data_IF_707452793750
#
_entry.id   IF_707452793750
#
_cell.length_a   1.000
_cell.length_b   1.000
_cell.length_c   1.000
_cell.angle_alpha   90.00
_cell.angle_beta   90.00
_cell.angle_gamma   90.00
#
_symmetry.space_group_name_H-M   'P 1'
#
loop_
_entity.id
_entity.type
_entity.pdbx_description
1 polymer ?
#
# COMPACT_ATOMS: atom_id res chain seq x y z
N UNK A 1 -1.88 11.70 6.34
CA UNK A 1 -0.73 12.82 6.34
C UNK A 1 -0.06 12.45 4.70
N UNK A 2 -0.18 13.47 4.22
CA UNK A 2 1.01 13.49 2.71
C UNK A 2 2.89 13.14 3.62
N UNK A 3 2.89 11.84 2.25
CA UNK A 3 4.51 11.71 2.49
C UNK A 3 4.90 11.31 1.17
N UNK A 4 6.17 10.89 0.83
CA UNK A 4 7.19 10.97 -0.19
C UNK A 4 6.98 9.73 -0.30
N UNK A 5 7.30 8.98 -1.47
CA UNK A 5 7.18 7.54 -1.79
C UNK A 5 8.48 6.70 -1.41
N UNK A 6 9.11 7.11 0.01
CA UNK A 6 9.64 6.15 0.66
C UNK A 6 9.62 5.43 2.29
N UNK A 7 10.30 4.40 2.64
CA UNK A 7 9.71 3.99 3.86
C UNK A 7 10.51 4.64 4.69
N UNK A 8 11.27 6.09 4.87
CA UNK A 8 11.89 6.80 5.77
C UNK A 8 10.51 7.72 5.88
N UNK A 9 9.73 8.38 4.77
CA UNK A 9 8.54 9.13 4.56
C UNK A 9 7.59 8.59 5.60
N UNK A 10 7.07 6.99 5.04
CA UNK A 10 6.50 6.08 5.60
C UNK A 10 6.54 6.00 6.87
N UNK A 11 7.60 5.85 7.42
CA UNK A 11 8.16 5.63 8.76
C UNK A 11 7.72 7.17 9.68
N UNK A 12 7.95 8.22 9.02
CA UNK A 12 7.88 9.33 9.57
C UNK A 12 6.17 10.42 9.93
N UNK A 13 5.60 9.75 8.51
CA UNK A 13 4.25 9.93 8.56
C UNK A 13 3.42 8.88 9.67
N UNK A 14 3.57 7.94 9.37
CA UNK A 14 3.03 7.02 10.74
C UNK A 14 2.92 7.07 11.55
N UNK A 15 4.29 7.65 12.45
CA UNK A 15 4.78 8.22 13.68
C UNK A 15 3.85 9.21 13.87
N UNK A 16 3.56 10.18 13.26
CA UNK A 16 3.07 11.46 13.44
C UNK A 16 1.83 11.61 13.55
N UNK A 17 1.08 10.69 12.78
CA UNK A 17 -0.30 10.01 12.74
C UNK A 17 -0.47 9.72 13.47
N UNK A 18 -0.46 8.67 14.32
CA UNK A 18 -0.78 8.04 15.72
C UNK A 18 -0.39 8.40 16.71
N UNK A 19 1.12 9.45 16.93
CA UNK A 19 0.97 10.96 18.18
C UNK A 19 -0.21 11.49 17.98
N UNK A 20 -0.84 11.72 16.88
CA UNK A 20 -1.70 13.15 16.55
C UNK A 20 -3.40 12.24 16.94
N UNK A 21 -3.53 10.80 16.39
CA UNK A 21 -5.27 10.51 16.69
C UNK A 21 -4.08 9.08 17.16
N UNK A 22 -4.20 9.06 18.59
CA UNK A 22 -3.87 7.49 19.39
C UNK A 22 -4.98 7.06 19.40
N UNK A 23 -6.29 6.89 18.84
CA UNK A 23 -7.60 5.92 19.10
C UNK A 23 -7.80 5.23 17.15
N UNK A 24 -6.48 5.52 16.73
CA UNK A 24 -6.54 4.61 15.11
C UNK A 24 -6.18 2.99 15.53
N UNK A 25 -7.25 2.55 14.67
CA UNK A 25 -7.19 1.04 15.03
C UNK A 25 -6.69 0.60 13.43
N UNK A 26 -6.54 1.41 12.43
CA UNK A 26 -6.05 1.06 11.03
C UNK A 26 -5.65 1.82 9.95
N UNK A 27 -4.63 1.61 9.55
CA UNK A 27 -3.95 2.43 8.14
C UNK A 27 -3.86 1.71 6.92
N UNK A 28 -4.41 3.07 5.87
CA UNK A 28 -4.30 2.25 4.33
C UNK A 28 -2.84 3.26 4.19
N UNK A 29 -1.77 2.44 3.33
CA UNK A 29 -0.90 2.97 2.85
C UNK A 29 -1.43 2.61 1.17
N UNK A 30 -1.01 4.42 0.49
CA UNK A 30 -1.07 4.18 -0.64
C UNK A 30 0.36 3.77 -1.49
N UNK A 31 0.96 2.68 -1.27
CA UNK A 31 1.98 2.07 -1.77
C UNK A 31 2.75 1.23 -0.30
N UNK A 32 3.11 -0.13 -0.92
CA UNK A 32 3.54 -0.78 0.27
C UNK A 32 5.22 -0.35 0.60
N UNK A 33 5.62 0.47 0.06
CA UNK A 33 6.84 0.79 0.65
C UNK A 33 6.59 1.54 1.50
N UNK A 34 5.70 2.59 1.51
CA UNK A 34 5.29 3.37 2.31
C UNK A 34 4.74 2.54 3.65
N UNK A 35 4.31 1.48 3.31
CA UNK A 35 3.48 0.74 4.51
C UNK A 35 4.41 -0.12 5.36
N UNK A 36 5.56 -0.63 4.53
CA UNK A 36 6.71 -1.10 5.24
C UNK A 36 7.79 0.02 6.41
N UNK A 37 7.85 1.27 5.79
CA UNK A 37 7.84 1.94 6.68
C UNK A 37 6.85 2.44 8.07
N UNK A 38 5.83 2.50 7.59
CA UNK A 38 4.87 2.73 8.81
C UNK A 38 5.08 1.53 9.45
N UNK A 39 4.55 0.29 9.10
CA UNK A 39 4.88 -1.12 10.34
C UNK A 39 6.10 -0.93 10.89
N UNK A 40 6.99 -0.13 10.90
CA UNK A 40 8.58 0.04 11.41
C UNK A 40 7.64 0.98 12.68
N UNK A 41 7.32 2.39 12.43
CA UNK A 41 6.91 3.45 13.07
C UNK A 41 6.28 2.38 14.26
N UNK A 42 4.57 2.11 13.68
CA UNK A 42 3.82 0.82 14.93
C UNK A 42 4.61 0.15 15.93
N UNK A 43 5.32 -0.58 15.58
CA UNK A 43 6.32 -1.08 15.99
C UNK A 43 7.55 -0.58 17.30
N UNK A 44 7.78 0.58 16.87
CA UNK A 44 8.95 1.26 17.63
C UNK A 44 7.82 2.12 18.52
N UNK A 45 6.62 2.32 18.62
CA UNK A 45 5.95 2.98 19.47
C UNK A 45 5.01 2.08 20.36
N UNK A 46 5.94 0.26 19.87
CA UNK A 46 5.58 -0.66 21.21
C UNK A 46 3.85 -1.36 21.24
N UNK A 47 3.44 -0.99 19.26
CA UNK A 47 2.42 -1.29 18.79
C UNK A 47 2.26 -2.51 18.21
N UNK A 48 1.69 -3.06 18.14
CA UNK A 48 1.09 -4.60 17.36
C UNK A 48 0.25 -4.82 16.27
N UNK A 49 1.41 -5.30 15.21
CA UNK A 49 0.30 -5.83 14.10
C UNK A 49 -0.35 -7.07 14.12
N UNK A 50 -1.02 -7.48 13.59
CA UNK A 50 -2.56 -6.77 13.72
C UNK A 50 -2.94 -6.22 14.70
N UNK A 51 -2.94 -6.57 15.68
CA UNK A 51 -3.87 -7.01 17.34
C UNK A 51 -4.15 -5.19 17.76
N UNK A 52 -3.43 -4.41 17.40
CA UNK A 52 -3.65 -2.66 17.92
C UNK A 52 -3.86 -2.17 16.62
N UNK A 53 -3.10 -2.48 15.58
CA UNK A 53 -2.95 -1.84 14.14
C UNK A 53 -3.46 -2.71 13.33
N UNK A 54 -4.16 -2.33 12.37
CA UNK A 54 -4.23 -3.15 11.52
C UNK A 54 -3.82 -2.50 10.25
N UNK A 55 -2.81 -2.88 9.65
CA UNK A 55 -2.34 -2.03 7.65
C UNK A 55 -2.27 -3.12 6.76
N UNK A 56 -2.67 -1.95 5.94
CA UNK A 56 -3.02 -2.69 3.97
C UNK A 56 -2.21 -1.70 3.54
N UNK A 57 -1.36 -2.51 2.45
CA UNK A 57 -0.50 -1.62 1.56
C UNK A 57 -1.26 -1.53 0.41
N UNK A 58 -0.68 -1.36 -0.54
CA UNK A 58 -1.23 -1.31 -1.98
C UNK A 58 0.17 -1.41 -3.18
N UNK A 59 0.33 -1.93 -4.68
CA UNK A 59 1.22 -1.86 -5.61
C UNK A 59 1.62 -3.87 -5.47
N UNK A 60 1.58 -4.36 -3.94
CA UNK A 60 1.75 -6.22 -4.03
C UNK A 60 2.96 -6.13 -4.41
N UNK A 61 3.85 -5.23 -3.87
CA UNK A 61 5.41 -5.87 -4.02
C UNK A 61 6.26 -7.24 -3.64
N UNK A 62 6.92 -7.51 -4.07
CA UNK A 62 7.58 -9.01 -3.73
C UNK A 62 7.90 -8.99 -2.09
N UNK A 63 8.15 -7.95 -1.75
CA UNK A 63 8.91 -7.71 -0.21
C UNK A 63 7.72 -7.97 0.90
N UNK A 64 6.31 -7.28 0.33
CA UNK A 64 5.39 -7.65 1.03
C UNK A 64 4.63 -8.87 1.52
N UNK A 65 5.47 -9.93 0.98
CA UNK A 65 5.80 -11.29 1.46
C UNK A 65 6.71 -11.54 2.38
N UNK A 66 7.42 -11.06 2.63
CA UNK A 66 8.54 -11.80 3.38
C UNK A 66 8.86 -10.58 5.02
N UNK A 67 8.03 -9.87 5.31
CA UNK A 67 7.95 -8.86 6.15
C UNK A 67 7.17 -9.23 7.43
N UNK A 68 7.20 -9.17 8.09
CA UNK A 68 6.90 -9.83 9.88
C UNK A 68 5.92 -8.48 10.52
N UNK A 69 4.42 -9.05 10.66
CA UNK A 69 3.37 -9.70 10.12
C UNK A 69 3.70 -9.87 8.32
N UNK A 70 3.38 -10.97 7.66
CA UNK A 70 3.54 -10.35 6.32
C UNK A 70 2.09 -9.25 5.55
N UNK A 71 1.97 -8.66 4.99
CA UNK A 71 1.54 -7.18 4.08
C UNK A 71 0.35 -7.83 3.79
N UNK A 72 -0.94 -7.58 4.25
CA UNK A 72 -1.81 -7.44 3.19
C UNK A 72 -1.92 -6.27 2.04
N UNK A 73 -2.31 -6.78 1.24
CA UNK A 73 -2.03 -5.68 -0.21
C UNK A 73 -3.22 -5.64 -1.30
N UNK A 74 -3.34 -4.70 -1.89
CA UNK A 74 -4.22 -4.64 -3.11
C UNK A 74 -2.81 -4.49 -4.14
N UNK A 75 -2.80 -5.92 -5.07
CA UNK A 75 -1.81 -6.46 -5.73
C UNK A 75 -2.28 -5.94 -7.19
N UNK A 76 -1.50 -5.47 -8.10
CA UNK A 76 -1.74 -4.81 -9.25
C UNK A 76 -1.07 -5.69 -10.30
N UNK A 77 -1.13 -5.89 -11.55
CA UNK A 77 -0.28 -6.91 -12.63
C UNK A 77 0.65 -5.84 -13.18
N UNK A 78 1.54 -5.34 -12.66
CA UNK A 78 2.42 -4.24 -13.34
C UNK A 78 2.93 -5.03 -14.59
N UNK A 79 3.13 -5.83 -14.97
CA UNK A 79 3.38 -6.36 -16.43
C UNK A 79 2.25 -5.88 -16.96
N UNK A 80 1.21 -6.50 -16.94
CA UNK A 80 -0.42 -6.23 -17.86
C UNK A 80 -0.37 -4.70 -17.99
N UNK A 81 -0.10 -3.96 -17.13
CA UNK A 81 -0.36 -2.05 -17.00
C UNK A 81 0.85 -1.84 -17.62
N UNK A 82 2.05 -2.01 -17.52
CA UNK A 82 2.97 -1.72 -18.94
C UNK A 82 2.64 -2.00 -19.79
N UNK A 83 2.45 -3.03 -20.30
CA UNK A 83 1.87 -3.72 -21.74
C UNK A 83 0.71 -2.75 -22.40
N UNK A 84 -0.51 -2.69 -21.65
CA UNK A 84 -1.42 -2.32 -22.41
C UNK A 84 -0.89 -1.05 -22.15
N UNK A 85 -0.64 0.13 -21.34
CA UNK A 85 0.26 1.18 -21.07
C UNK A 85 1.54 1.48 -22.86
N UNK A 86 1.72 0.70 -22.63
CA UNK A 86 3.13 1.15 -24.34
C UNK A 86 1.88 0.33 -25.08
N UNK A 87 0.64 0.00 -25.45
CA UNK A 87 0.18 -0.69 -26.65
C UNK A 87 -0.56 0.54 -27.11
N UNK A 88 -1.26 1.16 -25.92
CA UNK A 88 -2.36 2.07 -25.90
C UNK A 88 -1.20 3.17 -26.84
N UNK A 89 -0.31 3.49 -25.72
CA UNK A 89 0.64 4.84 -26.92
C UNK A 89 1.10 4.69 -28.41
N UNK A 90 1.50 3.14 -28.13
CA UNK A 90 2.13 3.10 -29.93
C UNK A 90 0.85 3.46 -30.46
N UNK A 91 -0.64 2.60 -30.06
CA UNK A 91 -1.69 2.97 -30.97
C UNK A 91 -1.76 4.57 -31.43
N UNK A 92 -1.87 5.54 -30.31
CA UNK A 92 -2.55 7.16 -29.99
C UNK A 92 -1.42 7.54 -31.28
N UNK A 93 0.02 7.15 -31.03
CA UNK A 93 1.10 7.83 -32.17
C UNK A 93 0.64 7.77 -33.47
N UNK A 94 0.76 6.35 -33.62
CA UNK A 94 0.30 5.78 -35.07
C UNK A 94 -1.21 6.52 -35.98
N UNK A 95 -1.86 6.24 -35.26
CA UNK A 95 -3.72 6.54 -35.96
C UNK A 95 -3.71 8.05 -35.11
N UNK A 96 -2.51 9.16 -34.38
CA UNK A 96 -3.10 10.42 -33.78
C UNK A 96 -4.43 10.24 -33.26
N UNK A 97 -4.92 9.55 -32.90
CA UNK A 97 -6.14 9.49 -31.80
C UNK A 97 -5.41 10.20 -30.32
N UNK A 98 -6.89 10.27 -29.45
CA UNK A 98 -6.67 11.00 -28.00
C UNK A 98 -6.36 9.11 -27.26
N UNK A 99 -5.73 10.05 -26.30
CA UNK A 99 -6.07 8.51 -25.37
C UNK A 99 -6.97 7.85 -24.46
N UNK A 100 -7.00 6.73 -24.78
CA UNK A 100 -8.03 5.98 -24.09
C UNK A 100 -7.47 5.79 -22.52
N UNK A 101 -8.88 5.59 -21.81
CA UNK A 101 -8.77 5.46 -20.26
C UNK A 101 -8.83 4.22 -20.24
N UNK A 102 -7.84 2.73 -19.72
CA UNK A 102 -8.06 1.65 -19.73
C UNK A 102 -8.13 1.18 -18.47
N UNK A 103 -8.53 0.39 -17.64
CA UNK A 103 -8.24 0.16 -16.53
C UNK A 103 -8.16 -1.46 -16.57
N UNK A 104 -6.94 -1.93 -15.32
CA UNK A 104 -6.62 -3.41 -15.03
C UNK A 104 -7.34 -3.71 -14.10
N UNK A 105 -7.21 -5.20 -13.83
CA UNK A 105 -8.33 -5.92 -12.62
C UNK A 105 -6.94 -5.86 -11.50
N UNK A 106 -7.45 -5.83 -10.47
CA UNK A 106 -6.87 -5.87 -9.13
C UNK A 106 -7.20 -6.96 -8.28
N UNK A 107 -6.52 -7.42 -7.06
CA UNK A 107 -6.56 -7.91 -6.02
C UNK A 107 -6.07 -7.76 -5.09
N UNK A 108 -7.15 -8.25 -3.63
CA UNK A 108 -6.79 -8.02 -2.40
C UNK A 108 -6.23 -8.90 -2.02
N UNK A 109 -5.12 -9.04 -1.54
CA UNK A 109 -4.51 -10.46 -1.08
C UNK A 109 -3.36 -10.57 -0.02
N UNK A 110 -4.95 -10.83 0.90
CA UNK A 110 -5.20 -10.91 2.66
C UNK A 110 -3.69 -11.93 3.02
N UNK A 111 -3.18 -11.38 4.14
CA UNK A 111 -2.39 -11.66 4.91
C UNK A 111 -2.72 -11.37 6.18
N UNK A 112 -1.15 -11.52 6.97
CA UNK A 112 -1.17 -11.78 8.62
C UNK A 112 -1.61 -10.10 9.50
N UNK A 113 -1.67 -8.74 8.10
CA UNK A 113 -1.27 -7.44 9.14
C UNK A 113 -2.87 -6.69 9.21
N UNK A 114 -3.93 -7.85 9.31
CA UNK A 114 -4.93 -6.92 9.22
C UNK A 114 -5.66 -8.22 10.18
N UNK A 115 -6.75 -7.53 10.94
CA UNK A 115 -7.63 -8.89 11.98
C UNK A 115 -8.86 -7.95 12.20
N UNK A 116 -10.19 -8.56 12.95
CA UNK A 116 -10.92 -8.16 13.33
C UNK A 116 -11.16 -6.70 14.66
N UNK A 117 -11.79 -5.90 14.48
CA UNK A 117 -12.01 -5.08 15.78
C UNK A 117 -12.49 -5.85 16.67
N UNK A 118 -11.88 -6.10 17.82
CA UNK A 118 -12.53 -6.65 19.15
C UNK A 118 -13.18 -5.56 19.46
N UNK A 119 -14.77 -5.42 19.27
CA UNK A 119 -15.36 -4.05 20.55
C UNK A 119 -15.33 -4.15 21.56
N UNK A 120 -14.20 -3.21 22.18
CA UNK A 120 -13.92 -2.67 23.36
C UNK A 120 -15.28 -2.23 24.31
#
# INVERSE_FOLDING_TARGET
VPCRFSMADGYAAAKELLGREPDITALFALGDVIALGAMRAICDLGLRIPDDISIVGYDGIDTANFCIPRLTTVRQDAAELAARGVQTLLQAIHYKTTPVYETIDFELVERESVSFVETR
#
